data_IF_452892186208
#
_entry.id   IF_452892186208
#
_cell.length_a   1.000
_cell.length_b   1.000
_cell.length_c   1.000
_cell.angle_alpha   90.00
_cell.angle_beta   90.00
_cell.angle_gamma   90.00
#
_symmetry.space_group_name_H-M   'P 1'
#
loop_
_entity.id
_entity.type
_entity.pdbx_description
1 polymer ?
#
# COMPACT_ATOMS: atom_id res chain seq x y z
N UNK A 1 40.65 -37.30 16.65
CA UNK A 1 41.35 -36.48 16.07
C UNK A 1 40.05 -35.96 14.70
N UNK A 2 39.39 -37.26 14.18
CA UNK A 2 38.21 -36.76 13.27
C UNK A 2 37.35 -36.07 13.45
N UNK A 3 36.68 -36.21 15.04
CA UNK A 3 35.37 -35.61 14.94
C UNK A 3 35.63 -34.13 16.05
N UNK A 4 36.84 -33.77 16.09
CA UNK A 4 37.25 -32.04 16.64
C UNK A 4 37.11 -31.63 15.37
N UNK A 5 37.65 -32.06 14.00
CA UNK A 5 37.71 -31.25 12.93
C UNK A 5 36.11 -30.88 12.50
N UNK A 6 35.51 -31.68 12.79
CA UNK A 6 34.00 -31.43 12.31
C UNK A 6 33.20 -30.64 12.61
N UNK A 7 33.44 -31.07 13.93
CA UNK A 7 32.66 -29.89 14.94
C UNK A 7 33.53 -28.39 14.58
N UNK A 8 34.59 -28.27 14.56
CA UNK A 8 35.02 -26.99 14.43
C UNK A 8 34.73 -26.30 12.76
N UNK A 9 34.28 -27.35 11.91
CA UNK A 9 33.75 -26.81 10.68
C UNK A 9 32.43 -26.79 10.61
N UNK A 10 31.44 -27.33 11.57
CA UNK A 10 29.92 -26.77 12.06
C UNK A 10 29.77 -26.01 12.58
N UNK A 11 30.75 -25.59 13.74
CA UNK A 11 30.76 -24.43 14.15
C UNK A 11 31.08 -23.13 13.52
N UNK A 12 32.04 -22.95 12.55
CA UNK A 12 31.71 -22.09 11.85
C UNK A 12 30.97 -22.12 10.40
N UNK A 13 30.66 -22.78 10.13
CA UNK A 13 29.43 -22.63 9.19
C UNK A 13 28.05 -22.17 9.74
N UNK A 14 28.20 -23.00 11.19
CA UNK A 14 26.80 -22.45 12.19
C UNK A 14 26.95 -20.80 12.07
N UNK A 15 27.93 -19.93 12.44
CA UNK A 15 28.59 -18.66 12.56
C UNK A 15 28.06 -17.85 11.52
N UNK A 16 28.89 -18.38 10.11
CA UNK A 16 28.69 -18.08 9.01
C UNK A 16 26.71 -17.71 8.53
N UNK A 17 26.31 -19.27 8.78
CA UNK A 17 24.89 -19.13 8.62
C UNK A 17 23.91 -17.85 9.51
N UNK A 18 24.40 -17.67 10.85
CA UNK A 18 23.53 -16.85 11.66
C UNK A 18 24.33 -15.67 11.06
N UNK A 19 25.45 -14.84 11.20
CA UNK A 19 26.35 -13.69 10.01
C UNK A 19 25.27 -13.39 8.65
N UNK A 20 24.72 -14.50 8.36
CA UNK A 20 24.20 -14.47 6.75
C UNK A 20 22.54 -14.12 7.05
N UNK A 21 21.77 -14.68 8.05
CA UNK A 21 20.79 -14.78 8.46
C UNK A 21 20.80 -13.05 8.95
N UNK A 22 21.22 -12.78 10.19
CA UNK A 22 21.75 -10.76 10.83
C UNK A 22 21.82 -9.98 9.48
N UNK A 23 22.43 -10.03 8.45
CA UNK A 23 22.53 -9.21 7.37
C UNK A 23 21.59 -9.15 6.73
N UNK A 24 20.62 -10.65 6.16
CA UNK A 24 19.31 -10.43 5.02
C UNK A 24 18.67 -9.85 5.85
N UNK A 25 18.47 -9.99 7.31
CA UNK A 25 17.18 -9.02 8.08
C UNK A 25 17.20 -8.13 8.37
N UNK A 26 18.66 -7.90 9.13
CA UNK A 26 19.04 -6.06 8.47
C UNK A 26 18.75 -5.62 7.75
N UNK A 27 19.10 -5.88 6.23
CA UNK A 27 18.43 -5.33 5.22
C UNK A 27 17.04 -4.85 4.59
N UNK A 28 16.54 -6.56 4.93
CA UNK A 28 14.81 -6.31 4.71
C UNK A 28 14.56 -5.23 5.52
N UNK A 29 14.50 -5.28 6.73
CA UNK A 29 14.54 -3.85 7.83
C UNK A 29 14.72 -2.80 7.33
N UNK A 30 15.86 -2.61 6.73
CA UNK A 30 16.61 -1.00 6.56
C UNK A 30 15.58 -0.77 4.92
N UNK A 31 15.33 -1.64 4.49
CA UNK A 31 14.60 -1.23 2.89
C UNK A 31 13.07 -1.20 3.44
N UNK A 32 12.53 -1.87 4.30
CA UNK A 32 10.96 -1.41 5.37
C UNK A 32 10.88 -0.60 6.03
N UNK A 33 12.07 0.30 6.50
CA UNK A 33 12.55 1.20 6.71
C UNK A 33 12.61 2.62 6.05
N UNK A 34 13.35 2.54 5.17
CA UNK A 34 13.13 3.28 3.98
C UNK A 34 12.36 3.73 3.18
N UNK A 35 11.55 2.76 2.83
CA UNK A 35 9.79 2.79 2.55
C UNK A 35 8.87 3.57 2.97
N UNK A 36 9.19 3.46 4.15
CA UNK A 36 8.66 4.30 5.62
C UNK A 36 8.69 5.46 5.82
N UNK A 37 10.11 5.62 5.78
CA UNK A 37 10.24 6.89 5.84
C UNK A 37 10.15 7.92 4.88
N UNK A 38 10.32 7.23 3.49
CA UNK A 38 9.75 7.70 2.25
C UNK A 38 8.39 8.46 2.48
N UNK A 39 7.43 7.66 2.62
CA UNK A 39 5.99 7.68 2.78
C UNK A 39 6.05 8.41 3.90
N UNK A 40 6.69 8.51 5.07
CA UNK A 40 5.95 9.65 5.89
C UNK A 40 7.06 10.95 5.57
N UNK A 41 7.78 10.88 5.16
CA UNK A 41 8.65 12.16 3.92
C UNK A 41 7.36 12.52 3.41
N UNK A 42 6.77 11.85 2.32
CA UNK A 42 5.72 12.65 1.50
C UNK A 42 4.50 12.68 1.98
N UNK A 43 4.18 12.74 3.42
CA UNK A 43 3.35 12.98 4.04
C UNK A 43 3.07 14.29 4.95
N UNK A 44 4.68 14.62 5.25
CA UNK A 44 5.39 15.57 5.91
C UNK A 44 5.80 16.77 4.90
N UNK A 45 5.56 16.99 4.15
CA UNK A 45 5.78 17.80 2.53
C UNK A 45 4.67 17.50 2.06
N UNK A 46 3.64 17.81 1.99
CA UNK A 46 2.56 17.41 1.06
C UNK A 46 2.49 18.33 -0.30
N UNK A 47 3.25 18.01 -0.91
CA UNK A 47 3.52 18.93 -2.47
C UNK A 47 1.76 18.48 -3.29
N UNK A 48 1.44 20.12 -3.15
CA UNK A 48 0.30 20.71 -3.81
C UNK A 48 0.03 19.48 -4.99
N UNK A 49 -0.45 17.88 -4.85
CA UNK A 49 -0.87 17.42 -5.90
C UNK A 49 -2.53 16.71 -5.59
N UNK A 50 -3.49 16.74 -6.21
CA UNK A 50 -4.60 16.28 -5.55
C UNK A 50 -4.85 15.01 -4.82
N UNK A 51 -5.66 14.72 -4.23
CA UNK A 51 -5.50 13.79 -3.04
C UNK A 51 -6.52 12.05 -4.35
N UNK A 52 -5.15 11.48 -4.70
CA UNK A 52 -5.74 10.06 -5.06
C UNK A 52 -6.28 9.53 -4.12
N UNK A 53 -7.41 9.03 -3.30
CA UNK A 53 -7.64 8.92 -2.46
C UNK A 53 -7.21 7.06 -2.25
N UNK A 54 -5.93 7.08 -1.58
CA UNK A 54 -5.68 5.88 -1.20
C UNK A 54 -6.85 5.11 -0.31
N UNK A 55 -7.33 4.07 -1.13
CA UNK A 55 -8.24 3.01 -0.94
C UNK A 55 -8.45 2.96 0.56
N UNK A 56 -9.24 4.13 1.54
CA UNK A 56 -9.85 3.58 2.34
C UNK A 56 -10.58 2.31 2.15
N UNK A 57 -10.23 1.32 3.13
CA UNK A 57 -10.82 0.13 3.48
C UNK A 57 -12.59 0.73 4.06
N UNK A 58 -13.57 0.93 3.07
CA UNK A 58 -14.46 1.90 3.84
C UNK A 58 -15.09 0.56 3.99
N UNK A 59 -15.57 0.63 5.91
CA UNK A 59 -15.99 -0.26 6.51
C UNK A 59 -18.02 0.07 5.43
N UNK A 60 -18.21 -1.61 5.46
CA UNK A 60 -19.71 -1.13 4.59
C UNK A 60 -20.41 -0.66 5.10
N UNK A 61 -21.50 -0.08 4.11
CA UNK A 61 -22.40 1.02 4.66
C UNK A 61 -23.66 0.32 4.15
N UNK A 62 -24.88 0.21 4.62
CA UNK A 62 -25.86 -1.06 4.36
C UNK A 62 -26.44 -0.02 3.09
N UNK A 63 -26.83 -1.14 1.84
CA UNK A 63 -27.22 -0.83 0.94
C UNK A 63 -28.37 -0.38 1.38
N UNK A 64 -28.73 0.27 0.52
CA UNK A 64 -30.49 1.28 0.47
C UNK A 64 -30.08 1.48 -1.35
N UNK A 65 -30.96 0.60 -1.38
CA UNK A 65 -31.09 0.02 -3.18
C UNK A 65 -32.46 1.20 -4.17
N UNK A 66 -32.08 1.91 -3.46
CA UNK A 66 -32.99 3.10 -3.67
C UNK A 66 -32.45 4.79 -4.09
N UNK A 67 -31.18 4.79 -3.94
CA UNK A 67 -30.12 5.74 -4.66
C UNK A 67 -29.75 5.19 -5.51
N UNK A 68 -29.74 3.97 -6.37
CA UNK A 68 -28.98 4.31 -7.79
C UNK A 68 -30.31 4.67 -8.69
N UNK A 69 -31.84 4.57 -8.88
CA UNK A 69 -32.90 4.81 -9.34
C UNK A 69 -32.66 6.27 -9.34
N UNK A 70 -32.68 7.28 -8.52
CA UNK A 70 -32.77 8.36 -7.85
C UNK A 70 -31.30 9.51 -9.23
N UNK A 71 -30.50 8.08 -8.69
CA UNK A 71 -29.40 9.27 -9.56
C UNK A 71 -29.23 8.67 -10.61
N UNK A 72 -29.55 7.86 -11.26
CA UNK A 72 -29.93 7.52 -12.80
C UNK A 72 -31.14 8.66 -13.46
N UNK A 73 -31.83 9.04 -12.25
CA UNK A 73 -33.23 9.66 -12.71
C UNK A 73 -32.66 11.49 -12.77
N UNK A 74 -31.62 11.94 -11.70
CA UNK A 74 -31.06 13.20 -11.94
C UNK A 74 -30.18 13.03 -13.11
N UNK A 75 -29.09 11.95 -13.15
CA UNK A 75 -28.63 11.89 -14.50
C UNK A 75 -29.39 12.43 -15.80
N UNK A 76 -30.35 11.48 -15.88
CA UNK A 76 -31.09 11.55 -17.50
C UNK A 76 -31.71 13.16 -17.50
N UNK A 77 -32.27 13.57 -16.27
CA UNK A 77 -32.80 14.78 -16.30
C UNK A 77 -31.71 15.86 -16.41
N UNK A 78 -30.84 15.81 -15.72
CA UNK A 78 -29.37 17.12 -16.07
C UNK A 78 -28.95 17.20 -17.59
N UNK A 79 -28.69 15.81 -17.99
CA UNK A 79 -28.32 15.66 -19.66
C UNK A 79 -29.55 15.93 -20.69
N UNK A 80 -30.70 16.07 -19.97
CA UNK A 80 -32.15 16.59 -21.13
C UNK A 80 -32.19 18.16 -21.20
N UNK A 81 -31.89 18.34 -19.61
CA UNK A 81 -32.04 19.93 -19.12
C UNK A 81 -30.50 20.79 -19.94
N UNK A 82 -29.61 19.77 -20.17
CA UNK A 82 -28.30 20.58 -20.37
C UNK A 82 -28.35 20.88 -21.68
N UNK A 83 -29.24 20.11 -22.62
CA UNK A 83 -29.10 19.65 -24.22
C UNK A 83 -30.54 20.40 -24.41
N UNK A 84 -31.21 20.94 -23.88
CA UNK A 84 -32.60 21.95 -24.09
C UNK A 84 -31.82 23.23 -23.79
N UNK A 85 -31.31 23.47 -23.00
CA UNK A 85 -30.22 24.83 -22.84
C UNK A 85 -29.50 25.07 -23.70
N UNK A 86 -28.34 24.20 -24.61
CA UNK A 86 -27.80 24.65 -25.47
C UNK A 86 -28.33 24.50 -26.76
N UNK A 87 -29.46 24.38 -26.86
CA UNK A 87 -30.71 24.41 -28.08
C UNK A 87 -31.63 25.50 -27.97
N UNK A 88 -31.73 26.36 -27.42
CA UNK A 88 -32.37 27.46 -27.28
C UNK A 88 -31.24 28.82 -27.90
#
# INVERSE_FOLDING_TARGET
MAAESINDLLFEAGTLLVVGMCVVFAFLGLLIVGINLIAWFCRKFPGQEPQTPLRASKPKSPSTDHGLSDHVVAAISAAVHSHHKKNQ
#
